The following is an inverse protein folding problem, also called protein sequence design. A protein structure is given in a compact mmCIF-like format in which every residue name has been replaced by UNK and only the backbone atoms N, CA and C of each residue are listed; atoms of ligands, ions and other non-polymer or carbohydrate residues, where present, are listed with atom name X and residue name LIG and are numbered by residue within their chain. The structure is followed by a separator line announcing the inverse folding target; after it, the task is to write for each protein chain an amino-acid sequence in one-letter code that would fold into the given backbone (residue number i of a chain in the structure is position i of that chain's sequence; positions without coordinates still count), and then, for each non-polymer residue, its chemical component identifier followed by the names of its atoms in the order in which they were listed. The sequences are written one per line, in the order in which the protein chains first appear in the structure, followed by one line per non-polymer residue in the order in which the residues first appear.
data_IF_648461594247
#
_entry.id   IF_648461594247
#
_cell.length_a   1.000
_cell.length_b   1.000
_cell.length_c   1.000
_cell.angle_alpha   90.00
_cell.angle_beta   90.00
_cell.angle_gamma   90.00
#
_symmetry.space_group_name_H-M   'P 1'
#
loop_
_entity.id
_entity.type
_entity.pdbx_description
1 polymer ?
#
# COMPACT_ATOMS: atom_id res chain seq x y z
N UNK A 1 -15.95 5.66 -0.21
CA UNK A 1 -15.77 6.58 -1.18
C UNK A 1 -14.25 6.24 -1.67
N UNK A 2 -14.27 4.72 -2.56
CA UNK A 2 -12.92 4.72 -3.33
C UNK A 2 -13.46 5.10 -4.88
N UNK A 3 -13.00 6.90 -5.01
CA UNK A 3 -12.48 7.49 -6.17
C UNK A 3 -12.98 7.05 -7.15
N UNK A 4 -14.24 6.93 -7.80
CA UNK A 4 -14.54 6.74 -9.11
C UNK A 4 -13.51 6.42 -10.11
N UNK A 5 -13.92 5.43 -11.17
CA UNK A 5 -13.01 5.28 -11.99
C UNK A 5 -12.51 5.99 -13.14
N UNK A 6 -13.01 6.73 -13.04
CA UNK A 6 -12.55 8.34 -13.92
C UNK A 6 -11.78 9.15 -13.22
N UNK A 7 -11.19 9.62 -11.99
CA UNK A 7 -10.52 9.90 -11.25
C UNK A 7 -8.97 9.01 -11.13
N UNK A 8 -9.25 7.52 -11.68
CA UNK A 8 -8.50 6.73 -11.43
C UNK A 8 -7.29 7.20 -12.99
N UNK A 9 -8.09 6.73 -13.93
CA UNK A 9 -7.85 7.36 -15.12
C UNK A 9 -6.75 8.65 -15.09
N UNK A 10 -7.28 10.14 -14.99
CA UNK A 10 -6.21 11.00 -14.75
C UNK A 10 -4.94 10.75 -14.07
N UNK A 11 -4.95 9.90 -13.00
CA UNK A 11 -3.70 9.72 -12.33
C UNK A 11 -2.66 8.60 -12.96
N UNK A 12 -3.24 7.43 -13.92
CA UNK A 12 -2.35 6.92 -15.22
C UNK A 12 -1.73 7.86 -16.07
N UNK A 13 -2.30 9.11 -16.29
CA UNK A 13 -1.26 9.96 -17.38
C UNK A 13 -0.19 10.38 -16.66
N UNK A 14 -0.33 11.17 -15.78
CA UNK A 14 1.06 11.60 -14.70
C UNK A 14 2.09 10.97 -14.21
N UNK A 15 1.37 9.61 -14.02
CA UNK A 15 2.32 8.11 -13.69
C UNK A 15 3.09 6.86 -14.63
N UNK A 16 2.82 7.24 -16.01
CA UNK A 16 3.32 6.47 -17.25
C UNK A 16 4.80 7.14 -17.16
N UNK A 17 5.23 8.47 -16.78
CA UNK A 17 6.49 8.68 -17.05
C UNK A 17 7.52 7.96 -15.51
N UNK A 18 7.21 7.37 -14.84
CA UNK A 18 8.07 7.10 -13.76
C UNK A 18 7.35 5.99 -12.43
N UNK A 19 6.83 5.15 -13.07
CA UNK A 19 6.02 4.01 -12.15
C UNK A 19 7.73 2.89 -12.22
N UNK A 20 8.08 3.16 -10.88
CA UNK A 20 8.68 1.53 -10.35
C UNK A 20 8.73 1.10 -9.48
N UNK A 21 7.23 1.02 -8.91
CA UNK A 21 6.78 -0.14 -8.66
C UNK A 21 6.47 -1.59 -9.11
N UNK A 22 7.38 -2.48 -8.63
CA UNK A 22 8.01 -3.74 -9.36
C UNK A 22 6.35 -4.82 -9.17
N UNK A 23 5.43 -4.43 -10.10
CA UNK A 23 4.70 -5.50 -10.38
C UNK A 23 5.03 -6.45 -11.36
N UNK A 24 4.85 -7.75 -11.49
CA UNK A 24 5.58 -8.79 -12.38
C UNK A 24 5.16 -8.33 -13.89
N UNK A 25 4.24 -7.54 -14.00
CA UNK A 25 3.56 -6.54 -15.26
C UNK A 25 4.84 -5.92 -15.63
N UNK A 26 5.92 -5.05 -14.58
CA UNK A 26 6.08 -4.08 -15.38
C UNK A 26 7.44 -4.31 -15.94
N UNK A 27 7.86 -6.20 -15.81
CA UNK A 27 8.93 -6.82 -16.76
C UNK A 27 8.26 -7.00 -17.78
N UNK A 28 6.94 -7.62 -17.80
CA UNK A 28 6.65 -8.10 -19.09
C UNK A 28 6.07 -6.95 -19.91
N UNK A 29 5.87 -6.13 -19.64
CA UNK A 29 5.40 -4.67 -20.69
C UNK A 29 6.82 -4.09 -21.29
N UNK A 30 7.65 -4.29 -20.65
CA UNK A 30 9.26 -3.65 -20.65
C UNK A 30 9.75 -4.51 -21.81
N UNK A 31 9.44 -5.89 -21.36
CA UNK A 31 9.76 -7.03 -22.57
C UNK A 31 9.36 -7.08 -23.67
N UNK A 32 8.49 -6.52 -23.90
CA UNK A 32 7.04 -6.32 -25.15
C UNK A 32 7.96 -5.11 -26.13
N UNK A 33 8.79 -3.71 -25.77
CA UNK A 33 9.14 -3.02 -26.09
C UNK A 33 10.48 -2.99 -26.72
N UNK A 34 10.76 -4.19 -27.14
CA UNK A 34 11.82 -4.61 -27.55
C UNK A 34 13.32 -4.04 -28.40
N UNK A 35 13.84 -3.05 -27.52
CA UNK A 35 14.83 -2.49 -27.89
C UNK A 35 15.27 -1.34 -27.26
N UNK A 36 15.00 -1.71 -25.78
CA UNK A 36 15.63 -0.21 -24.61
C UNK A 36 16.38 -1.17 -23.26
N UNK A 37 17.45 -0.79 -23.83
CA UNK A 37 18.17 -1.40 -22.57
C UNK A 37 18.04 -2.99 -21.82
N UNK A 38 19.23 -3.35 -20.75
CA UNK A 38 18.87 -4.02 -20.07
C UNK A 38 17.93 -3.93 -18.96
N UNK A 39 16.67 -4.09 -18.35
CA UNK A 39 15.55 -3.79 -17.93
C UNK A 39 15.77 -4.07 -16.28
N UNK A 40 16.89 -5.02 -16.69
CA UNK A 40 17.49 -5.48 -14.92
C UNK A 40 18.28 -4.57 -14.85
N UNK A 41 19.12 -4.05 -15.46
CA UNK A 41 19.87 -3.11 -14.95
C UNK A 41 19.73 -1.82 -14.69
N UNK A 42 18.58 -0.85 -15.50
CA UNK A 42 18.09 -0.16 -15.37
C UNK A 42 17.08 0.13 -14.29
N UNK A 43 16.53 -0.96 -13.77
CA UNK A 43 15.93 -1.13 -12.59
C UNK A 43 16.89 -1.31 -11.24
N UNK A 44 17.87 -2.00 -11.07
CA UNK A 44 18.82 -1.86 -10.47
C UNK A 44 19.48 -0.72 -10.12
N UNK A 45 19.82 0.55 -11.63
CA UNK A 45 20.55 1.71 -11.21
C UNK A 45 19.40 2.81 -11.11
N UNK A 46 17.94 2.64 -11.25
CA UNK A 46 16.99 3.49 -10.64
C UNK A 46 16.90 3.05 -9.09
N UNK A 47 16.97 1.93 -8.70
CA UNK A 47 16.66 1.74 -7.27
C UNK A 47 18.03 2.28 -6.59
N UNK A 48 19.19 1.88 -6.90
CA UNK A 48 20.13 2.69 -6.32
C UNK A 48 20.21 4.16 -6.22
N UNK A 49 20.05 4.75 -7.65
CA UNK A 49 19.81 6.22 -7.03
C UNK A 49 18.90 6.60 -6.54
N UNK A 50 17.75 6.22 -6.39
CA UNK A 50 16.55 6.75 -5.27
C UNK A 50 17.28 6.45 -3.92
N UNK A 51 17.72 4.88 -3.46
CA UNK A 51 18.01 5.05 -1.99
C UNK A 51 19.49 5.92 -1.79
N UNK A 52 20.35 5.88 -2.53
CA UNK A 52 21.38 7.36 -2.76
C UNK A 52 20.51 8.27 -2.35
N UNK A 53 19.68 9.21 -3.04
CA UNK A 53 18.89 10.33 -3.08
C UNK A 53 18.37 10.43 -1.49
N UNK A 54 17.76 9.27 -1.13
CA UNK A 54 16.76 9.21 -0.16
C UNK A 54 17.60 9.16 1.76
N UNK A 55 18.63 8.42 1.39
CA UNK A 55 19.72 8.46 2.35
C UNK A 55 20.37 10.04 2.56
N UNK A 56 20.73 10.37 1.54
CA UNK A 56 20.97 11.97 1.63
C UNK A 56 20.18 13.18 2.20
N UNK A 57 18.66 13.40 1.79
CA UNK A 57 17.43 13.49 2.38
C UNK A 57 17.47 13.38 3.58
N UNK A 58 17.16 12.05 3.92
CA UNK A 58 16.89 11.44 4.98
C UNK A 58 17.27 12.20 6.07
N UNK A 59 19.24 12.84 5.89
CA UNK A 59 19.92 13.77 6.85
C UNK A 59 19.16 14.77 7.65
N UNK A 60 18.62 14.60 6.39
CA UNK A 60 17.67 16.62 6.78
C UNK A 60 16.58 16.22 8.01
N UNK A 61 16.20 15.18 8.32
CA UNK A 61 14.90 14.64 8.83
C UNK A 61 14.96 13.43 9.87
N UNK A 62 15.97 13.88 11.21
CA UNK A 62 16.67 13.06 11.66
C UNK A 62 15.13 12.24 12.57
N UNK A 63 15.06 11.03 12.85
CA UNK A 63 14.08 10.71 13.58
C UNK A 63 14.04 11.02 15.36
N UNK A 64 12.91 11.98 16.07
CA UNK A 64 13.02 11.97 17.31
C UNK A 64 12.97 10.82 18.37
N UNK A 65 13.83 10.46 18.87
CA UNK A 65 14.49 9.12 19.97
C UNK A 65 13.55 9.96 21.52
N UNK A 66 12.69 11.24 21.61
CA UNK A 66 12.17 11.56 23.20
C UNK A 66 10.92 11.22 22.84
N UNK A 67 10.20 10.40 22.09
CA UNK A 67 9.17 9.82 22.18
C UNK A 67 7.42 10.79 21.92
N UNK A 68 7.98 12.13 21.58
CA UNK A 68 7.27 12.81 20.94
C UNK A 68 6.37 12.68 20.25
N UNK A 69 5.17 12.57 20.40
CA UNK A 69 3.90 11.93 19.17
C UNK A 69 3.77 13.12 17.96
N UNK A 70 3.63 14.68 18.81
CA UNK A 70 3.27 15.31 17.55
C UNK A 70 5.17 15.90 16.48
N UNK A 71 6.04 15.67 17.08
CA UNK A 71 7.43 15.54 16.40
C UNK A 71 7.87 14.31 15.53
N UNK A 72 7.16 13.08 15.99
CA UNK A 72 6.80 12.12 15.06
C UNK A 72 5.94 12.25 13.97
N UNK A 73 4.87 12.91 13.97
CA UNK A 73 3.79 12.72 12.50
C UNK A 73 4.76 13.90 11.87
N UNK A 74 5.38 14.97 12.55
CA UNK A 74 6.04 15.91 11.68
C UNK A 74 6.98 15.36 10.86
N UNK A 75 7.66 14.46 11.67
CA UNK A 75 9.07 13.14 10.73
C UNK A 75 8.53 12.36 9.83
N UNK A 76 7.01 12.17 10.34
CA UNK A 76 6.51 10.89 9.39
C UNK A 76 6.09 12.15 7.65
N UNK A 77 5.05 12.67 8.10
CA UNK A 77 5.25 13.77 7.05
C UNK A 77 6.50 14.57 6.14
N UNK A 78 7.22 14.76 6.74
CA UNK A 78 8.12 15.02 6.16
C UNK A 78 9.23 13.89 5.12
N UNK A 79 9.04 13.02 5.58
CA UNK A 79 9.53 11.59 4.89
C UNK A 79 9.03 11.37 4.30
N UNK A 80 7.14 11.19 4.08
CA UNK A 80 6.82 11.10 3.02
C UNK A 80 6.53 11.90 1.75
N UNK A 81 6.85 13.32 2.01
CA UNK A 81 7.59 14.26 1.03
C UNK A 81 8.78 13.79 0.20
N UNK A 82 9.61 13.45 1.24
CA UNK A 82 11.06 13.41 0.56
C UNK A 82 11.24 11.85 -0.06
N UNK A 83 10.22 10.95 -0.22
CA UNK A 83 10.29 9.84 -1.04
C UNK A 83 9.68 10.06 -1.99
N UNK A 84 8.10 10.85 -2.06
CA UNK A 84 7.47 11.68 -3.27
C UNK A 84 8.55 12.46 -4.26
N UNK A 85 9.32 13.54 -3.82
CA UNK A 85 10.11 13.96 -4.79
C UNK A 85 11.04 13.19 -5.19
N UNK A 86 11.42 12.06 -4.37
CA UNK A 86 12.33 11.15 -5.27
C UNK A 86 11.44 10.14 -5.97
N UNK A 87 10.44 9.97 -6.39
CA UNK A 87 9.23 9.29 -6.61
C UNK A 87 9.92 7.83 -6.36
N UNK A 88 10.01 7.45 -5.22
CA UNK A 88 9.85 6.05 -4.16
C UNK A 88 8.33 6.15 -3.31
N UNK A 89 7.39 4.85 -4.22
CA UNK A 89 6.35 5.27 -3.76
C UNK A 89 5.71 4.90 -2.45
N UNK A 90 4.89 5.05 -1.43
CA UNK A 90 4.63 4.76 -0.76
C UNK A 90 4.08 3.46 -0.46
N UNK A 91 3.79 2.93 1.19
CA UNK A 91 3.13 1.47 1.03
C UNK A 91 2.03 1.39 0.41
N UNK A 92 1.39 2.34 0.74
CA UNK A 92 0.18 2.31 0.57
C UNK A 92 0.01 2.66 -1.18
N UNK A 93 0.56 3.32 -2.19
CA UNK A 93 0.77 2.83 -3.34
C UNK A 93 1.12 1.99 -4.08
N UNK A 94 1.88 1.41 -3.36
CA UNK A 94 2.70 -0.16 -3.42
C UNK A 94 1.46 -1.36 -3.40
N UNK A 95 0.50 -1.60 -2.30
CA UNK A 95 -0.36 -1.89 -1.72
C UNK A 95 -1.55 -1.87 -2.89
N UNK A 96 -1.72 -0.86 -3.62
CA UNK A 96 -2.87 -0.40 -4.36
C UNK A 96 -2.26 -1.04 -5.62
N UNK A 97 -1.04 -1.07 -6.30
CA UNK A 97 -0.72 -1.27 -8.01
C UNK A 97 -0.73 -2.89 -7.81
N UNK A 98 -0.42 -3.28 -6.72
CA UNK A 98 0.05 -4.82 -6.32
C UNK A 98 -1.93 -5.34 -6.27
N UNK A 99 -2.68 -4.66 -5.67
CA UNK A 99 -4.15 -4.97 -5.62
C UNK A 99 -5.01 -4.83 -6.89
N UNK A 100 -4.38 -3.80 -7.68
CA UNK A 100 -5.05 -3.52 -8.80
C UNK A 100 -4.70 -4.79 -9.95
N UNK A 101 -3.39 -5.33 -9.84
CA UNK A 101 -2.87 -5.54 -11.17
C UNK A 101 -3.74 -7.39 -10.44
N UNK A 102 -4.16 -7.86 -9.28
CA UNK A 102 -4.59 -8.72 -9.11
C UNK A 102 -6.04 -8.47 -9.74
N UNK A 103 -6.69 -7.44 -9.22
CA UNK A 103 -8.23 -7.17 -9.86
C UNK A 103 -8.30 -7.75 -11.52
N UNK A 104 -7.11 -7.13 -12.14
CA UNK A 104 -7.29 -6.99 -13.33
C UNK A 104 -6.83 -8.94 -13.86
N UNK A 105 -6.84 -9.69 -13.28
CA UNK A 105 -6.81 -11.17 -13.43
C UNK A 105 -8.06 -11.69 -12.86
N UNK A 106 -8.76 -11.15 -12.11
CA UNK A 106 -9.83 -12.02 -11.08
C UNK A 106 -10.99 -12.13 -12.03
N UNK A 107 -11.57 -13.05 -12.64
CA UNK A 107 -12.56 -13.53 -13.38
C UNK A 107 -13.93 -13.04 -12.43
N UNK A 108 -13.70 -13.02 -11.30
CA UNK A 108 -14.74 -12.60 -10.25
C UNK A 108 -14.70 -11.93 -9.12
N UNK A 109 -15.43 -11.25 -8.50
CA UNK A 109 -14.95 -10.68 -6.77
C UNK A 109 -14.71 -11.73 -5.81
N UNK A 110 -14.88 -12.76 -6.22
CA UNK A 110 -14.81 -13.91 -5.37
C UNK A 110 -13.42 -14.97 -5.33
N UNK A 111 -13.13 -14.47 -6.52
CA UNK A 111 -11.77 -15.13 -6.87
C UNK A 111 -10.46 -13.99 -6.43
N UNK A 112 -11.21 -12.60 -6.51
CA UNK A 112 -10.12 -11.71 -6.02
C UNK A 112 -9.60 -12.00 -4.82
N UNK A 113 -11.05 -11.63 -3.88
CA UNK A 113 -11.11 -11.66 -2.61
C UNK A 113 -10.43 -13.08 -1.48
N UNK A 114 -10.57 -14.19 -2.00
CA UNK A 114 -9.81 -15.67 -2.23
C UNK A 114 -8.27 -15.06 -2.46
N UNK A 115 -7.96 -14.63 -3.35
CA UNK A 115 -6.38 -14.23 -3.69
C UNK A 115 -5.79 -13.12 -2.40
N UNK A 116 -6.61 -11.98 -2.33
CA UNK A 116 -5.93 -11.40 -1.42
C UNK A 116 -6.11 -11.47 -0.30
N UNK A 117 -7.27 -12.31 0.31
CA UNK A 117 -6.82 -13.30 1.21
C UNK A 117 -6.11 -14.15 1.59
N UNK A 118 -5.37 -14.95 0.70
CA UNK A 118 -4.27 -15.63 0.52
C UNK A 118 -3.01 -15.18 0.86
N UNK A 119 -2.76 -14.22 -0.10
CA UNK A 119 -1.67 -12.86 0.68
C UNK A 119 -1.44 -12.63 1.75
N UNK A 120 -2.87 -12.24 2.38
CA UNK A 120 -2.34 -11.61 3.56
C UNK A 120 -1.92 -12.63 4.77
N UNK A 121 -2.83 -13.69 4.74
CA UNK A 121 -2.52 -14.65 5.28
C UNK A 121 -0.42 -15.46 5.09
N UNK A 122 -0.36 -15.71 3.81
CA UNK A 122 0.81 -15.70 3.55
C UNK A 122 1.94 -14.78 4.04
N UNK A 123 1.61 -13.05 4.63
CA UNK A 123 2.27 -12.64 4.71
C UNK A 123 2.63 -12.11 6.38
N UNK A 124 1.68 -12.84 7.53
CA UNK A 124 1.16 -13.14 8.53
C UNK A 124 0.65 -11.94 8.60
N UNK A 125 -0.43 -11.50 7.75
CA UNK A 125 -1.14 -10.06 8.32
C UNK A 125 -2.14 -10.54 8.95
N UNK A 126 -2.87 -10.41 9.99
CA UNK A 126 -3.59 -10.70 10.86
C UNK A 126 -5.29 -10.00 10.00
N UNK A 127 -5.80 -10.51 10.70
CA UNK A 127 -7.69 -9.93 10.51
C UNK A 127 -8.74 -9.77 11.72
N UNK A 128 -7.63 -9.05 12.82
CA UNK A 128 -8.49 -8.95 14.41
C UNK A 128 -9.63 -7.77 14.14
N UNK A 129 -9.77 -7.15 12.83
CA UNK A 129 -11.11 -6.39 12.55
C UNK A 129 -12.26 -7.36 11.48
N UNK A 130 -11.95 -8.49 11.30
CA UNK A 130 -13.02 -9.11 10.58
C UNK A 130 -13.63 -8.52 9.25
N UNK A 131 -12.62 -7.89 8.61
CA UNK A 131 -12.16 -7.38 7.53
C UNK A 131 -12.68 -8.00 6.20
N UNK A 132 -11.87 -9.43 5.90
CA UNK A 132 -12.10 -10.61 5.35
C UNK A 132 -13.47 -10.70 5.47
N UNK A 133 -14.16 -11.38 7.17
CA UNK A 133 -14.75 -12.05 7.02
C UNK A 133 -16.32 -11.32 6.42
N UNK A 134 -16.26 -9.97 6.95
CA UNK A 134 -17.44 -8.93 6.45
C UNK A 134 -17.32 -9.04 5.15
N UNK A 135 -16.16 -8.64 4.36
CA UNK A 135 -16.38 -8.83 2.83
C UNK A 135 -16.64 -10.34 2.32
N UNK A 136 -16.76 -10.85 2.34
CA UNK A 136 -17.07 -12.43 2.30
C UNK A 136 -18.55 -12.58 2.55
N UNK A 137 -18.80 -12.49 3.58
CA UNK A 137 -20.16 -12.55 4.17
C UNK A 137 -21.45 -11.46 3.11
N UNK A 138 -20.82 -10.60 3.08
CA UNK A 138 -20.95 -9.60 2.14
C UNK A 138 -21.42 -9.64 0.77
N UNK A 139 -20.63 -10.56 0.03
CA UNK A 139 -20.39 -11.27 -0.98
C UNK A 139 -21.60 -12.21 -1.28
N UNK A 140 -21.34 -13.01 -0.15
CA UNK A 140 -22.33 -14.51 -0.14
C UNK A 140 -23.74 -13.76 -0.26
N UNK A 141 -23.83 -12.53 0.10
CA UNK A 141 -25.58 -12.43 0.10
C UNK A 141 -25.61 -12.00 -1.14
N UNK A 142 -24.72 -11.37 -1.88
CA UNK A 142 -25.61 -11.09 -3.26
C UNK A 142 -25.16 -11.98 -3.92
N UNK A 143 -24.12 -12.93 -4.14
CA UNK A 143 -24.45 -14.43 -4.74
C UNK A 143 -25.43 -15.03 -4.67
N UNK A 144 -26.07 -15.41 -3.59
CA UNK A 144 -27.38 -16.07 -2.94
C UNK A 144 -28.45 -15.40 -4.47
N UNK A 145 -28.62 -14.07 -4.19
CA UNK A 145 -29.38 -13.12 -4.55
C UNK A 145 -29.48 -13.68 -6.37
N UNK A 146 -28.48 -13.73 -6.77
CA UNK A 146 -27.80 -13.56 -8.15
C UNK A 146 -27.86 -15.20 -9.21
N UNK A 147 -28.23 -16.02 -7.85
CA UNK A 147 -27.46 -17.60 -8.03
C UNK A 147 -25.97 -17.50 -8.66
N UNK A 148 -25.33 -16.85 -9.72
CA UNK A 148 -23.65 -16.80 -9.72
C UNK A 148 -23.31 -16.13 -8.74
N UNK A 149 -21.46 -16.04 -9.41
CA UNK A 149 -20.30 -15.39 -9.27
C UNK A 149 -20.17 -13.99 -9.58
N UNK A 150 -20.31 -13.27 -9.00
CA UNK A 150 -20.43 -11.36 -9.06
C UNK A 150 -19.22 -10.91 -9.35
N UNK A 151 -20.00 -10.70 -10.79
CA UNK A 151 -18.57 -10.09 -11.87
C UNK A 151 -18.66 -8.54 -11.90
N UNK A 152 -17.61 -7.42 -11.97
CA UNK A 152 -17.69 -6.10 -12.01
C UNK A 152 -18.72 -5.59 -13.43
N UNK A 153 -19.22 -6.39 -14.37
CA UNK A 153 -20.07 -5.98 -15.05
C UNK A 153 -21.59 -6.24 -15.03
N UNK A 154 -21.87 -6.80 -13.66
CA UNK A 154 -23.27 -7.23 -13.06
C UNK A 154 -23.52 -6.05 -12.43
N UNK A 155 -25.18 -5.41 -12.67
CA UNK A 155 -25.79 -4.60 -11.98
C UNK A 155 -25.64 -4.55 -10.27
N UNK A 156 -25.50 -5.63 -10.22
CA UNK A 156 -25.58 -5.69 -8.42
C UNK A 156 -23.62 -5.37 -8.10
N UNK A 157 -23.28 -5.13 -8.39
CA UNK A 157 -21.83 -4.76 -8.31
C UNK A 157 -21.67 -3.83 -7.65
N UNK A 158 -22.31 -2.77 -8.02
CA UNK A 158 -22.42 -1.54 -7.52
C UNK A 158 -23.44 -1.53 -6.00
N UNK A 159 -24.39 -2.41 -5.80
CA UNK A 159 -24.48 -3.10 -4.97
C UNK A 159 -23.86 -3.39 -3.77
N UNK A 160 -22.84 -4.10 -3.96
CA UNK A 160 -21.57 -4.60 -3.26
C UNK A 160 -20.88 -3.77 -3.28
N UNK A 161 -20.41 -2.81 -3.97
CA UNK A 161 -19.52 -1.52 -3.44
C UNK A 161 -20.40 -0.85 -2.13
N UNK A 162 -21.35 -0.10 -2.58
CA UNK A 162 -22.09 0.30 -1.53
C UNK A 162 -22.05 -0.20 -0.26
N UNK A 163 -22.51 -1.77 -0.39
CA UNK A 163 -22.75 -2.46 1.09
C UNK A 163 -21.32 -2.72 1.75
N UNK A 164 -20.38 -2.30 1.09
CA UNK A 164 -18.92 -2.80 1.80
C UNK A 164 -18.47 -0.90 2.03
N UNK A 165 -18.51 0.18 1.46
CA UNK A 165 -18.07 1.30 2.09
C UNK A 165 -19.08 1.57 3.50
N UNK A 166 -20.24 1.17 3.74
CA UNK A 166 -21.09 1.31 4.55
C UNK A 166 -20.21 0.45 5.92
N UNK A 167 -20.11 -0.65 5.58
CA UNK A 167 -20.06 -1.74 6.68
C UNK A 167 -18.50 -1.60 6.91
N UNK A 168 -17.97 -1.01 6.42
CA UNK A 168 -16.60 -1.19 6.24
C UNK A 168 -16.05 0.35 7.51
N UNK A 169 -16.76 1.23 6.66
CA UNK A 169 -17.03 3.01 7.42
C UNK A 169 -17.24 2.34 8.98
N UNK A 170 -18.10 1.30 9.54
CA UNK A 170 -18.87 0.90 10.74
C UNK A 170 -17.53 0.09 11.58
N UNK A 171 -17.04 -0.67 10.51
CA UNK A 171 -16.12 -1.72 11.27
C UNK A 171 -15.02 -0.91 11.33
N UNK A 172 -14.37 -0.10 10.59
CA UNK A 172 -13.18 0.39 10.58
C UNK A 172 -13.12 1.78 11.93
N UNK A 173 -14.16 2.25 11.60
CA UNK A 173 -14.01 3.52 12.70
C UNK A 173 -13.63 4.78 12.52
N UNK A 174 -12.54 4.19 11.59
CA UNK A 174 -11.43 5.38 10.82
C UNK A 174 -11.47 5.65 9.09
N UNK A 175 -11.02 6.61 8.62
CA UNK A 175 -11.21 6.39 6.85
C UNK A 175 -9.55 5.34 6.60
N UNK A 176 -9.15 5.05 5.76
CA UNK A 176 -8.14 4.00 5.64
C UNK A 176 -6.77 5.26 5.07
N UNK A 177 -7.26 6.73 4.96
CA UNK A 177 -5.99 7.32 5.20
C UNK A 177 -5.45 7.85 6.31
N UNK A 178 -6.84 7.75 7.77
CA UNK A 178 -6.16 8.05 9.05
C UNK A 178 -5.35 6.49 9.51
N UNK A 179 -5.86 5.57 9.12
CA UNK A 179 -5.32 4.28 9.35
C UNK A 179 -4.07 4.44 9.03
N UNK A 180 -3.63 4.64 7.76
CA UNK A 180 -2.10 4.45 6.98
C UNK A 180 -1.57 5.50 7.50
N UNK A 181 -1.69 6.50 7.98
CA UNK A 181 -1.20 7.80 8.79
C UNK A 181 -0.82 7.14 9.90
N UNK A 182 -1.88 6.95 10.59
CA UNK A 182 -1.38 5.75 11.89
C UNK A 182 -0.53 4.28 12.20
N UNK A 183 -0.72 4.00 10.99
CA UNK A 183 0.62 2.82 11.07
C UNK A 183 1.75 3.12 10.71
N UNK A 184 2.08 4.77 9.92
CA UNK A 184 3.42 5.53 9.43
C UNK A 184 3.92 5.56 10.89
N UNK A 185 2.73 6.07 11.58
CA UNK A 185 3.43 7.18 12.89
C UNK A 185 4.09 5.59 13.71
N UNK A 186 3.12 4.19 14.06
CA UNK A 186 3.18 3.61 15.03
C UNK A 186 4.67 2.96 14.83
N UNK A 187 5.07 2.69 13.72
CA UNK A 187 6.42 2.10 13.21
C UNK A 187 6.94 2.97 13.11
N UNK A 188 7.31 4.70 13.23
CA UNK A 188 8.37 5.30 13.09
C UNK A 188 8.82 5.23 15.08
N UNK A 189 7.58 5.53 16.00
CA UNK A 189 7.01 5.24 17.39
C UNK A 189 8.19 4.01 17.81
N UNK A 190 7.99 2.88 17.31
CA UNK A 190 8.61 1.78 17.67
C UNK A 190 10.12 2.04 16.79
N UNK A 191 10.34 2.49 16.09
CA UNK A 191 11.56 2.17 15.77
C UNK A 191 12.72 3.62 16.52
N UNK A 192 12.30 4.81 16.52
CA UNK A 192 12.18 5.43 17.84
C UNK A 192 12.46 4.93 18.84
N UNK A 193 12.02 3.75 19.69
CA UNK A 193 12.05 3.17 20.98
C UNK A 193 13.38 2.33 21.01
N UNK A 194 13.28 1.25 19.43
CA UNK A 194 14.35 0.56 19.55
C UNK A 194 15.68 1.48 19.45
N UNK A 195 15.59 2.17 18.52
CA UNK A 195 17.21 2.65 18.79
C UNK A 195 17.66 3.16 19.87
N UNK A 196 16.59 4.26 20.53
CA UNK A 196 16.91 4.55 21.86
C UNK A 196 17.74 3.66 22.56
N UNK A 197 16.82 2.59 22.87
CA UNK A 197 17.55 1.27 23.49
C UNK A 197 18.61 0.85 23.27
N UNK A 198 18.86 0.67 21.88
CA UNK A 198 20.34 0.21 21.53
C UNK A 198 21.19 1.34 21.97
N UNK A 199 21.31 3.02 21.85
CA UNK A 199 21.93 3.88 22.36
C UNK A 199 22.59 3.68 23.75
N UNK A 200 21.55 3.43 24.47
CA UNK A 200 21.54 3.42 25.64
C UNK A 200 22.40 2.43 26.02
N UNK A 201 21.98 0.84 26.19
CA UNK A 201 23.09 -0.25 25.99
C UNK A 201 24.08 0.56 25.17
N UNK A 202 24.77 0.65 24.29
CA UNK A 202 25.88 1.12 23.46
C UNK A 202 26.23 1.88 24.70
N UNK A 203 26.30 2.86 25.36
CA UNK A 203 27.06 4.12 26.26
C UNK A 203 27.02 3.20 27.38
N UNK A 204 26.08 2.24 27.76
CA UNK A 204 26.46 1.37 29.30
C UNK A 204 27.69 0.62 29.15
N UNK A 205 28.16 0.03 27.40
CA UNK A 205 29.12 -0.74 27.55
C UNK A 205 30.19 -0.05 26.97
N UNK A 206 30.54 1.36 26.75
CA UNK A 206 31.32 2.56 26.62
C UNK A 206 32.38 3.03 27.61
N UNK A 207 31.26 3.30 28.67
CA UNK A 207 31.78 3.60 29.88
C UNK A 207 32.27 2.56 31.08
#
# INVERSE_FOLDING_TARGET
MLRTVASRIARRTAASASSSSASPRCFAAAAAQGDKGDLVKDFFADSQRKFRAYAEKSKTNPLPLDGDDAKLKAYVEKNKQIMAEIGIPSVTERIDDTIDAAWEEATSVRQYLEYTNEVRQAMGLEDPTGVYKTLFQTLDDVEKKIGKALTSSDPQYAQFEDAIDKGMSELLGKSLDELADAADIADAKEEASRLKAEMDATKARAG
#
